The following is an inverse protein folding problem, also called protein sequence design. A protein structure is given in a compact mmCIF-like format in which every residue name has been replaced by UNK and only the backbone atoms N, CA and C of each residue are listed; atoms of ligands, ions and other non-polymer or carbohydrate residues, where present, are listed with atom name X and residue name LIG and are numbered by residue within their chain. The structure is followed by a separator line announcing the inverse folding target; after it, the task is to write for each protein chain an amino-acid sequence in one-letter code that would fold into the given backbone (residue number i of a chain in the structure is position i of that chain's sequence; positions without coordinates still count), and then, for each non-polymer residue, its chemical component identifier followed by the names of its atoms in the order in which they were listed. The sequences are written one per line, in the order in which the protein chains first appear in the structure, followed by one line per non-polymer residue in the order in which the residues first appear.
data_IF_660188886184
#
_entry.id   IF_660188886184
#
_cell.length_a   1.000
_cell.length_b   1.000
_cell.length_c   1.000
_cell.angle_alpha   90.00
_cell.angle_beta   90.00
_cell.angle_gamma   90.00
#
_symmetry.space_group_name_H-M   'P 1'
#
loop_
_entity.id
_entity.type
_entity.pdbx_description
1 polymer ?
#
# COMPACT_ATOMS: atom_id res chain seq x y z
N UNK A 1 -0.77 -8.19 11.33
CA UNK A 1 -1.07 -8.14 10.13
C UNK A 1 -1.88 -9.21 9.79
N UNK A 2 -3.23 -9.66 8.60
CA UNK A 2 -3.78 -10.77 9.44
C UNK A 2 -3.30 -11.70 7.88
N UNK A 3 -4.22 -12.89 7.48
CA UNK A 3 -3.77 -13.30 6.85
C UNK A 3 -4.65 -13.93 5.87
N UNK A 4 -5.91 -13.17 5.66
CA UNK A 4 -7.34 -13.06 4.73
C UNK A 4 -6.79 -13.50 3.54
N UNK A 5 -5.65 -12.34 2.94
CA UNK A 5 -5.56 -12.32 1.67
C UNK A 5 -5.03 -14.12 0.90
N UNK A 6 -4.11 -14.49 1.95
CA UNK A 6 -3.31 -15.86 1.69
C UNK A 6 -4.64 -17.14 1.90
N UNK A 7 -4.88 -16.80 3.04
CA UNK A 7 -6.28 -17.96 3.58
C UNK A 7 -7.33 -17.97 2.15
N UNK A 8 -7.58 -16.63 1.47
CA UNK A 8 -8.26 -17.34 0.66
C UNK A 8 -8.28 -17.84 -0.72
N UNK A 9 -6.91 -17.58 -0.82
CA UNK A 9 -6.23 -18.33 -2.34
C UNK A 9 -5.99 -19.91 -1.86
N UNK A 10 -5.63 -20.11 -0.66
CA UNK A 10 -5.62 -21.47 -0.24
C UNK A 10 -6.95 -21.98 -0.06
N UNK A 11 -8.20 -21.30 0.03
CA UNK A 11 -9.49 -22.22 -0.52
C UNK A 11 -9.72 -22.19 1.28
N UNK A 12 -9.09 -21.51 2.42
CA UNK A 12 -9.41 -21.84 3.65
C UNK A 12 -10.77 -20.76 4.05
N UNK A 13 -11.53 -20.94 4.66
CA UNK A 13 -12.81 -19.53 4.93
C UNK A 13 -12.06 -18.91 5.78
N UNK A 14 -12.66 -17.70 5.72
CA UNK A 14 -11.88 -15.95 5.89
C UNK A 14 -13.58 -15.32 6.42
N UNK A 15 -13.50 -14.61 6.97
CA UNK A 15 -14.70 -13.38 8.06
C UNK A 15 -14.90 -12.66 6.86
N UNK A 16 -14.11 -12.24 6.09
CA UNK A 16 -14.53 -11.12 5.21
C UNK A 16 -13.72 -11.53 3.78
N UNK A 17 -14.11 -10.56 2.89
CA UNK A 17 -13.10 -11.01 1.66
C UNK A 17 -12.52 -9.54 1.75
N UNK A 18 -11.41 -10.44 1.30
CA UNK A 18 -9.97 -8.90 0.71
C UNK A 18 -9.51 -8.36 -0.15
N UNK A 19 -9.62 -7.43 0.01
CA UNK A 19 -9.93 -5.80 -0.10
C UNK A 19 -8.21 -5.40 -0.48
N UNK A 20 -7.69 -5.15 -1.57
CA UNK A 20 -6.93 -3.81 -2.28
C UNK A 20 -7.79 -2.75 -3.00
N UNK A 21 -7.20 -1.74 -2.63
CA UNK A 21 -7.28 -0.29 -3.50
C UNK A 21 -6.41 -0.16 -4.57
N UNK A 22 -6.95 -0.18 -6.01
CA UNK A 22 -6.11 0.76 -7.00
C UNK A 22 -5.67 1.89 -6.72
N UNK A 23 -4.09 2.39 -7.00
CA UNK A 23 -3.44 3.91 -6.35
C UNK A 23 -3.42 3.78 -5.14
N UNK A 24 -3.45 2.95 -4.36
CA UNK A 24 -2.72 3.35 -3.11
C UNK A 24 -1.99 4.35 -2.99
N UNK A 25 -1.00 3.97 -3.26
CA UNK A 25 0.28 5.22 -3.45
C UNK A 25 -0.41 6.66 -3.71
N UNK A 26 -1.66 6.89 -4.75
CA UNK A 26 -1.66 7.37 -5.69
C UNK A 26 -1.98 9.16 -4.97
N UNK A 27 -2.17 10.20 -5.53
CA UNK A 27 -2.15 11.64 -4.56
C UNK A 27 -3.03 12.23 -3.98
N UNK A 28 -4.36 11.24 -3.97
CA UNK A 28 -5.41 11.78 -3.24
C UNK A 28 -4.82 11.36 -1.47
N UNK A 29 -3.54 10.37 -1.19
CA UNK A 29 -3.57 10.61 0.32
C UNK A 29 -2.47 11.86 0.56
N UNK A 30 -2.76 12.32 1.66
CA UNK A 30 -1.91 13.74 2.23
C UNK A 30 -0.23 13.25 2.23
N UNK A 31 -0.89 12.19 3.03
CA UNK A 31 0.92 11.76 3.36
C UNK A 31 2.08 11.13 2.31
N UNK A 32 1.00 10.54 1.04
CA UNK A 32 1.45 10.08 -0.02
C UNK A 32 2.38 11.41 -0.74
N UNK A 33 1.78 12.63 -0.57
CA UNK A 33 1.99 14.07 -1.18
C UNK A 33 3.07 14.51 -0.68
N UNK A 34 3.73 14.49 0.61
CA UNK A 34 4.38 15.08 0.78
C UNK A 34 5.78 13.96 1.20
N UNK A 35 5.65 12.95 0.83
CA UNK A 35 6.69 11.79 0.55
C UNK A 35 6.82 12.19 -0.82
N UNK A 36 6.65 12.40 -1.70
CA UNK A 36 6.53 12.50 -2.76
C UNK A 36 7.64 13.96 -3.17
N UNK A 37 7.00 14.91 -2.37
CA UNK A 37 7.50 16.23 -2.36
C UNK A 37 8.80 15.76 -1.81
N UNK A 38 9.18 15.68 -0.79
CA UNK A 38 10.41 15.42 -0.43
C UNK A 38 11.42 14.60 -1.22
N UNK A 39 11.07 13.50 -1.68
CA UNK A 39 11.60 12.74 -2.84
C UNK A 39 12.07 13.40 -3.88
N UNK A 40 11.45 14.47 -4.25
CA UNK A 40 11.77 15.41 -5.69
C UNK A 40 10.69 15.13 -6.58
N UNK A 41 10.63 13.95 -7.23
CA UNK A 41 10.35 13.67 -8.46
C UNK A 41 10.18 12.06 -8.14
N UNK A 42 9.19 11.70 -8.84
CA UNK A 42 8.40 10.58 -8.77
C UNK A 42 9.47 9.35 -9.37
N UNK A 43 10.60 9.87 -9.82
CA UNK A 43 11.86 8.48 -10.21
C UNK A 43 12.91 8.62 -8.59
N UNK A 44 12.70 9.76 -8.22
CA UNK A 44 13.88 9.68 -6.86
C UNK A 44 12.53 8.93 -5.98
N UNK A 45 11.66 8.94 -5.66
CA UNK A 45 10.39 8.06 -4.49
C UNK A 45 10.90 6.35 -5.22
N UNK A 46 11.00 6.16 -6.55
CA UNK A 46 10.42 4.74 -6.93
C UNK A 46 11.63 4.06 -6.86
N UNK A 47 13.07 5.00 -7.05
CA UNK A 47 14.18 4.60 -6.79
C UNK A 47 15.05 4.61 -5.18
N UNK A 48 14.08 4.70 -4.47
CA UNK A 48 14.67 5.12 -2.93
C UNK A 48 13.54 3.59 -2.72
N UNK A 49 14.51 2.57 -1.44
CA UNK A 49 13.77 1.69 -0.96
C UNK A 49 13.22 2.04 0.24
N UNK A 50 13.35 3.03 0.73
CA UNK A 50 13.02 3.90 2.08
C UNK A 50 11.68 4.17 1.52
N UNK A 51 11.51 5.31 0.96
CA UNK A 51 10.84 5.61 0.32
C UNK A 51 9.61 5.25 -0.16
N UNK A 52 10.01 4.39 -1.22
CA UNK A 52 9.02 3.41 -1.85
C UNK A 52 8.45 2.58 -0.92
N UNK A 53 8.54 2.19 0.08
CA UNK A 53 8.34 1.22 1.37
C UNK A 53 7.29 2.06 2.04
N UNK A 54 7.85 3.04 2.20
CA UNK A 54 6.46 4.57 3.47
C UNK A 54 5.52 4.16 2.55
N UNK A 55 5.53 4.65 0.78
CA UNK A 55 4.91 5.07 0.67
C UNK A 55 3.76 4.26 0.25
N UNK A 56 3.92 2.43 -0.29
CA UNK A 56 3.18 1.39 -0.04
C UNK A 56 2.56 0.98 1.46
N UNK A 57 3.21 1.53 2.53
CA UNK A 57 2.40 1.17 3.65
C UNK A 57 1.72 1.96 3.89
N UNK A 58 1.66 3.27 3.60
CA UNK A 58 0.54 4.57 4.01
C UNK A 58 -0.89 4.10 4.12
N UNK A 59 -1.09 4.14 2.68
CA UNK A 59 -2.82 3.34 2.61
C UNK A 59 -3.08 2.11 3.78
N UNK A 60 -2.24 1.47 4.08
CA UNK A 60 -2.39 0.49 5.09
C UNK A 60 -2.82 0.85 6.95
N UNK A 61 -1.78 1.84 6.91
CA UNK A 61 -1.91 2.37 8.48
C UNK A 61 -3.14 3.10 7.97
N UNK A 62 -3.32 3.61 7.51
CA UNK A 62 -5.34 4.59 6.85
C UNK A 62 -6.13 3.82 7.02
N UNK A 63 -6.45 2.94 6.04
CA UNK A 63 -7.33 1.51 6.19
C UNK A 63 -7.21 0.23 6.53
N UNK A 64 -8.01 -0.43 6.37
CA UNK A 64 -8.07 -1.98 6.69
C UNK A 64 -7.86 -2.26 5.78
N UNK A 65 -6.88 -2.43 4.91
CA UNK A 65 -7.03 -3.23 3.57
C UNK A 65 -5.84 -4.48 4.11
N UNK A 66 -6.72 -5.59 2.84
CA UNK A 66 -5.59 -6.68 3.25
C UNK A 66 -4.67 -6.91 2.01
N UNK A 67 -4.23 -6.49 1.44
CA UNK A 67 -2.84 -5.92 0.11
C UNK A 67 -2.31 -4.66 -0.06
N UNK A 68 -1.01 -5.03 -0.57
CA UNK A 68 -0.46 -3.87 -0.99
C UNK A 68 0.25 -4.11 -2.34
N UNK A 69 0.72 -3.34 -3.42
CA UNK A 69 1.34 -3.66 -4.53
C UNK A 69 2.35 -2.30 -3.99
N UNK A 70 3.50 -2.93 -4.60
CA UNK A 70 4.80 -2.32 -4.74
C UNK A 70 4.76 -1.79 -6.05
N UNK A 71 4.86 -0.20 -6.37
CA UNK A 71 5.10 0.17 -7.82
C UNK A 71 6.33 0.95 -7.72
#
# INVERSE_FOLDING_TARGET
MNTRFLDTIAGKPVDATPVWLMRQAGRYLPEYRATRAKAGSFMGLATNPELACEVTLQPLARYELDAAILF
#
